data_IF_128105888049
#
_entry.id   IF_128105888049
#
_cell.length_a   1.000
_cell.length_b   1.000
_cell.length_c   1.000
_cell.angle_alpha   90.00
_cell.angle_beta   90.00
_cell.angle_gamma   90.00
#
_symmetry.space_group_name_H-M   'P 1'
#
loop_
_entity.id
_entity.type
_entity.pdbx_description
1 polymer ?
#
# COMPACT_ATOMS: atom_id res chain seq x y z
N UNK A 1 -17.51 2.49 6.08
CA UNK A 1 -16.23 2.57 5.35
C UNK A 1 -15.93 1.03 4.44
N UNK A 2 -15.36 1.30 3.38
CA UNK A 2 -15.50 -0.17 2.60
C UNK A 2 -14.07 -0.25 2.13
N UNK A 3 -13.63 -0.57 1.56
CA UNK A 3 -12.09 -0.59 0.85
C UNK A 3 -11.80 -1.75 0.32
N UNK A 4 -11.05 -1.53 -0.91
CA UNK A 4 -10.27 -2.57 -1.50
C UNK A 4 -8.60 -3.03 -1.23
N UNK A 5 -8.14 -3.22 -1.00
CA UNK A 5 -6.51 -3.51 -0.26
C UNK A 5 -5.82 -2.55 0.65
N UNK A 6 -4.75 -2.37 0.56
CA UNK A 6 -4.31 -1.26 1.38
C UNK A 6 -3.34 -0.19 0.15
N UNK A 7 -2.00 0.69 1.25
CA UNK A 7 -1.72 1.59 0.14
C UNK A 7 -0.38 0.98 -1.01
N UNK A 8 -0.05 -0.46 -0.50
CA UNK A 8 1.08 -1.10 -1.26
C UNK A 8 0.41 -1.45 -2.76
N UNK A 9 -0.54 -2.05 -2.64
CA UNK A 9 -1.09 -2.65 -4.24
C UNK A 9 -2.61 -2.10 -4.25
N UNK A 10 -3.33 -1.28 -3.42
CA UNK A 10 -4.42 -0.22 -3.84
C UNK A 10 -4.10 1.43 -3.73
N UNK A 11 -2.97 1.56 -4.02
CA UNK A 11 -2.65 3.04 -3.87
C UNK A 11 -3.83 3.57 -4.78
N UNK A 12 -3.95 4.88 -4.17
CA UNK A 12 -4.91 6.21 -4.79
C UNK A 12 -3.71 6.99 -5.76
N UNK A 13 -2.21 6.97 -5.48
CA UNK A 13 -1.93 7.40 -6.77
C UNK A 13 -1.05 6.24 -7.26
N UNK A 14 -1.58 4.75 -7.36
CA UNK A 14 -0.87 3.94 -8.09
C UNK A 14 -1.89 3.16 -9.46
N UNK A 15 -1.09 2.70 -9.91
CA UNK A 15 -1.77 1.92 -11.87
C UNK A 15 -3.48 1.74 -11.24
N UNK A 16 -3.70 0.94 -9.79
CA UNK A 16 -4.20 0.26 -9.75
C UNK A 16 -5.52 1.46 -8.82
N UNK A 17 -5.24 2.32 -9.02
CA UNK A 17 -6.64 3.41 -8.25
C UNK A 17 -8.12 3.07 -9.24
N UNK A 18 -7.64 3.62 -10.21
CA UNK A 18 -8.85 2.79 -11.56
C UNK A 18 -9.77 2.17 -11.32
N UNK A 19 -8.99 0.80 -11.07
CA UNK A 19 -9.46 -0.44 -11.21
C UNK A 19 -10.42 -0.65 -9.71
N UNK A 20 -9.76 0.16 -8.47
CA UNK A 20 -9.96 0.12 -7.00
C UNK A 20 -11.33 0.80 -7.43
N UNK A 21 -11.50 1.94 -8.06
CA UNK A 21 -12.63 3.23 -8.18
C UNK A 21 -13.52 2.50 -8.57
N UNK A 22 -13.88 1.32 -9.94
CA UNK A 22 -14.21 0.91 -10.24
C UNK A 22 -15.86 -0.05 -9.89
N UNK A 23 -14.69 -1.12 -9.00
CA UNK A 23 -15.14 -2.16 -8.30
C UNK A 23 -16.14 -1.16 -6.91
N UNK A 24 -15.50 0.19 -6.71
CA UNK A 24 -16.26 0.39 -5.51
C UNK A 24 -17.55 1.20 -5.76
N UNK A 25 -17.29 1.50 -7.11
CA UNK A 25 -18.70 1.95 -7.93
C UNK A 25 -19.51 1.13 -7.88
N UNK A 26 -19.45 -0.29 -8.62
CA UNK A 26 -20.06 -1.02 -9.57
C UNK A 26 -20.49 -1.78 -7.50
N UNK A 27 -19.97 -1.95 -6.91
CA UNK A 27 -20.14 -2.36 -5.10
C UNK A 27 -21.67 -1.54 -4.70
N UNK A 28 -21.40 0.08 -4.60
CA UNK A 28 -22.16 1.01 -4.78
C UNK A 28 -23.20 0.88 -5.63
N UNK A 29 -23.62 0.88 -6.73
CA UNK A 29 -24.93 0.89 -7.98
C UNK A 29 -25.48 -0.49 -7.07
N UNK A 30 -25.01 -1.61 -6.63
CA UNK A 30 -26.41 -2.59 -6.17
C UNK A 30 -26.62 -2.33 -4.80
N UNK A 31 -25.71 -1.30 -3.97
CA UNK A 31 -26.16 -1.55 -2.48
C UNK A 31 -27.72 -1.35 -2.05
N UNK A 32 -28.07 0.07 -2.48
CA UNK A 32 -29.65 0.28 -2.40
C UNK A 32 -30.01 -1.16 -2.35
N UNK A 33 -30.37 -1.47 -3.35
CA UNK A 33 -31.02 -2.72 -3.92
C UNK A 33 -31.24 -3.95 -2.98
N UNK A 34 -29.70 -4.54 -2.53
CA UNK A 34 -29.57 -5.30 -1.79
C UNK A 34 -29.78 -4.72 -0.22
N UNK A 35 -30.14 -3.97 -0.08
CA UNK A 35 -30.43 -2.84 1.47
C UNK A 35 -31.65 -2.18 1.34
N UNK A 36 -32.78 -2.79 1.18
CA UNK A 36 -33.95 -1.89 0.95
C UNK A 36 -34.58 -1.51 1.73
N UNK A 37 -33.55 -1.57 3.52
CA UNK A 37 -34.22 -1.14 4.86
C UNK A 37 -33.14 -0.54 5.33
N UNK A 38 -31.84 0.15 4.29
CA UNK A 38 -31.25 1.21 4.63
C UNK A 38 -31.12 2.09 3.53
N UNK A 39 -31.83 3.43 4.24
CA UNK A 39 -31.97 4.62 3.77
C UNK A 39 -30.42 5.56 3.24
N UNK A 40 -30.10 5.30 2.08
CA UNK A 40 -28.46 5.91 1.70
C UNK A 40 -28.90 7.39 1.71
N UNK A 41 -28.45 8.42 2.60
CA UNK A 41 -28.47 9.81 2.54
C UNK A 41 -27.25 10.33 1.99
N UNK A 42 -25.99 9.47 2.28
CA UNK A 42 -24.75 9.96 1.57
C UNK A 42 -23.98 8.53 0.91
N UNK A 43 -23.37 9.39 0.20
CA UNK A 43 -22.20 7.81 -0.41
C UNK A 43 -20.82 9.44 -1.37
N UNK A 44 -19.52 8.65 -0.70
CA UNK A 44 -19.06 9.45 -1.34
C UNK A 44 -17.43 8.81 -1.02
N UNK A 45 -17.28 8.44 -2.29
CA UNK A 45 -15.57 7.85 -2.78
C UNK A 45 -14.56 8.92 -2.96
N UNK A 46 -13.61 8.46 -1.97
CA UNK A 46 -12.47 8.97 -1.48
C UNK A 46 -11.58 8.16 -2.16
N UNK A 47 -10.74 9.30 -3.18
CA UNK A 47 -9.24 9.21 -4.29
C UNK A 47 -7.91 9.90 -3.82
N UNK A 48 -8.51 11.03 -2.72
CA UNK A 48 -7.60 11.83 -2.31
C UNK A 48 -6.65 11.44 -0.52
N UNK A 49 -7.18 10.19 -0.81
CA UNK A 49 -6.11 9.65 0.53
C UNK A 49 -5.19 8.48 0.16
N UNK A 50 -4.45 8.02 0.86
CA UNK A 50 -3.64 6.78 0.85
C UNK A 50 -3.97 5.87 -0.43
N UNK A 51 -5.37 5.31 0.46
CA UNK A 51 -6.25 4.16 -0.43
C UNK A 51 -7.42 4.48 -1.13
N UNK A 52 -8.08 4.06 -2.39
CA UNK A 52 -9.46 4.71 -2.45
C UNK A 52 -10.21 3.87 -1.83
N UNK A 53 -11.76 4.36 -1.01
CA UNK A 53 -12.43 4.08 0.42
C UNK A 53 -13.89 4.74 -0.18
N UNK A 54 -14.61 3.95 -0.05
CA UNK A 54 -16.03 4.41 -0.26
C UNK A 54 -16.51 4.52 1.05
N UNK A 55 -17.33 5.82 1.74
CA UNK A 55 -18.68 5.59 2.55
C UNK A 55 -19.49 5.83 1.95
N UNK A 56 -20.57 5.34 2.65
CA UNK A 56 -21.75 5.09 2.66
C UNK A 56 -22.29 5.15 4.11
N UNK A 57 -23.30 6.25 4.06
CA UNK A 57 -24.06 7.07 5.64
C UNK A 57 -25.40 6.40 4.94
N UNK A 58 -26.22 5.74 6.04
CA UNK A 58 -27.98 5.55 5.61
C UNK A 58 -28.20 5.21 6.98
N UNK A 59 -29.85 5.28 6.90
CA UNK A 59 -30.48 5.35 7.92
C UNK A 59 -31.24 3.97 7.74
N UNK A 60 -31.37 2.66 9.04
CA UNK A 60 -31.96 2.06 8.88
C UNK A 60 -33.33 2.05 9.50
N UNK A 61 -34.07 1.58 8.81
CA UNK A 61 -36.03 1.73 9.67
C UNK A 61 -36.18 0.80 8.61
N UNK A 62 -37.78 0.59 9.79
CA UNK A 62 -38.88 -0.17 9.33
C UNK A 62 -40.28 0.22 9.46
N UNK A 63 -41.38 -0.23 8.59
CA UNK A 63 -42.29 0.11 8.77
C UNK A 63 -43.72 -0.52 9.74
N UNK A 64 -44.79 -0.13 9.32
CA UNK A 64 -46.14 -0.95 10.13
C UNK A 64 -45.18 -1.06 11.97
N UNK A 65 -44.85 -0.27 12.51
CA UNK A 65 -44.78 -0.08 13.87
C UNK A 65 -46.09 0.18 14.70
N UNK A 66 -46.11 -0.71 16.03
CA UNK A 66 -47.75 -0.54 16.45
C UNK A 66 -47.61 0.26 17.79
N UNK A 67 -46.51 0.95 17.52
CA UNK A 67 -46.19 1.45 19.24
C UNK A 67 -45.54 2.70 18.04
N UNK A 68 -45.60 3.76 18.49
CA UNK A 68 -45.12 5.55 17.95
C UNK A 68 -45.82 5.61 16.81
N UNK A 69 -44.73 6.17 15.91
CA UNK A 69 -44.28 6.60 14.23
C UNK A 69 -44.84 5.38 13.57
N UNK A 70 -44.89 5.13 12.55
CA UNK A 70 -45.20 3.93 11.66
C UNK A 70 -43.72 3.56 11.09
N UNK A 71 -42.91 4.44 10.95
CA UNK A 71 -41.58 4.39 10.30
C UNK A 71 -40.74 4.18 11.98
N UNK A 72 -40.12 3.52 12.13
CA UNK A 72 -38.97 4.00 13.14
C UNK A 72 -38.10 3.38 12.71
N UNK A 73 -36.62 3.94 13.54
CA UNK A 73 -35.14 3.57 13.39
C UNK A 73 -34.38 2.47 13.93
N UNK A 74 -34.19 1.44 13.56
CA UNK A 74 -33.57 0.20 13.85
C UNK A 74 -32.64 -0.55 13.29
N UNK A 75 -31.60 -0.57 13.30
CA UNK A 75 -30.93 -1.42 12.61
C UNK A 75 -30.77 -3.11 12.60
N UNK A 76 -31.46 -3.75 13.75
CA UNK A 76 -31.36 -5.11 14.13
C UNK A 76 -32.73 -5.33 13.82
N UNK A 77 -33.75 -4.57 13.18
CA UNK A 77 -35.15 -4.84 12.99
C UNK A 77 -34.96 -4.66 10.85
N UNK A 78 -34.43 -4.05 10.61
CA UNK A 78 -33.89 -3.69 9.25
C UNK A 78 -32.95 -4.73 8.87
N UNK A 79 -32.17 -5.03 9.65
CA UNK A 79 -31.36 -6.32 9.02
C UNK A 79 -32.03 -7.78 8.80
N UNK A 80 -33.12 -7.82 9.82
CA UNK A 80 -34.49 -8.77 10.02
C UNK A 80 -34.98 -8.87 9.27
N UNK A 81 -35.82 -7.83 8.57
CA UNK A 81 -36.63 -7.61 7.55
C UNK A 81 -35.92 -8.16 6.10
N UNK A 82 -34.85 -8.15 6.34
CA UNK A 82 -34.16 -8.36 5.01
C UNK A 82 -33.37 -9.50 4.93
N UNK A 83 -33.81 -10.72 5.95
CA UNK A 83 -33.64 -12.06 6.05
C UNK A 83 -32.37 -12.40 7.18
N UNK A 84 -31.76 -11.46 7.71
CA UNK A 84 -30.54 -11.79 8.41
C UNK A 84 -30.96 -12.07 9.92
N UNK A 85 -30.84 -13.09 10.29
CA UNK A 85 -31.48 -13.48 11.70
C UNK A 85 -30.82 -13.88 12.48
N UNK A 86 -30.18 -13.16 13.36
CA UNK A 86 -29.05 -13.15 14.68
C UNK A 86 -29.79 -14.50 15.55
N UNK A 87 -28.85 -15.27 16.23
CA UNK A 87 -29.45 -16.38 16.75
C UNK A 87 -28.46 -16.67 17.80
N UNK A 88 -26.70 -15.81 18.04
CA UNK A 88 -25.88 -16.21 19.33
C UNK A 88 -25.47 -14.63 19.33
N UNK A 89 -24.34 -14.77 20.20
CA UNK A 89 -23.69 -13.40 20.60
C UNK A 89 -22.75 -13.32 19.25
N UNK A 90 -22.28 -14.32 18.81
CA UNK A 90 -21.10 -14.01 17.71
C UNK A 90 -22.10 -13.87 16.58
N UNK A 91 -23.29 -14.23 15.79
CA UNK A 91 -23.77 -14.37 14.86
C UNK A 91 -25.07 -13.33 15.02
N UNK A 92 -25.15 -12.44 14.84
CA UNK A 92 -26.12 -11.16 14.97
C UNK A 92 -26.33 -11.20 13.56
N UNK A 93 -27.64 -10.30 13.77
CA UNK A 93 -28.10 -9.79 12.76
C UNK A 93 -27.03 -8.70 11.17
N UNK A 94 -25.95 -8.19 12.28
CA UNK A 94 -25.06 -7.36 11.80
C UNK A 94 -24.29 -7.79 11.33
N UNK A 95 -23.67 -9.24 11.75
CA UNK A 95 -22.39 -10.12 11.42
C UNK A 95 -23.04 -10.69 10.17
N UNK A 96 -23.70 -11.13 10.14
CA UNK A 96 -24.45 -11.71 8.98
C UNK A 96 -24.62 -11.12 7.43
N UNK A 97 -24.77 -9.74 7.64
CA UNK A 97 -25.32 -8.73 6.90
C UNK A 97 -23.72 -8.26 6.27
N UNK A 98 -22.88 -7.79 7.57
CA UNK A 98 -21.42 -7.94 7.32
C UNK A 98 -20.78 -9.08 6.47
N UNK A 99 -21.15 -10.39 6.20
CA UNK A 99 -20.59 -11.20 5.79
C UNK A 99 -21.21 -11.30 4.60
N UNK A 100 -22.35 -10.94 4.05
CA UNK A 100 -23.13 -10.71 2.95
C UNK A 100 -22.56 -9.79 2.30
N UNK A 101 -22.46 -8.79 2.83
CA UNK A 101 -21.65 -7.60 1.84
C UNK A 101 -20.58 -7.81 1.51
N UNK A 102 -19.30 -8.18 2.11
CA UNK A 102 -17.62 -8.55 2.30
C UNK A 102 -18.04 -9.86 0.54
N UNK A 103 -18.99 -10.58 0.75
CA UNK A 103 -19.31 -11.98 -0.26
C UNK A 103 -19.84 -11.27 -1.65
N UNK A 104 -20.34 -9.87 -1.46
CA UNK A 104 -20.66 -9.50 -3.16
C UNK A 104 -19.63 -8.08 -3.50
N UNK A 105 -18.82 -7.90 -2.85
CA UNK A 105 -17.58 -7.01 -2.54
C UNK A 105 -16.19 -8.10 -3.13
N UNK A 106 -16.30 -8.98 -2.51
CA UNK A 106 -15.50 -10.15 -2.67
C UNK A 106 -16.10 -10.67 -4.13
N UNK A 107 -17.03 -11.32 -4.89
CA UNK A 107 -17.57 -11.29 -6.34
C UNK A 107 -17.43 -10.15 -7.02
N UNK A 108 -17.24 -9.33 -6.78
CA UNK A 108 -17.22 -7.88 -8.01
C UNK A 108 -15.74 -8.22 -8.05
N UNK A 109 -14.73 -8.03 -6.51
CA UNK A 109 -13.42 -8.20 -7.10
C UNK A 109 -12.80 -9.50 -7.86
N UNK A 110 -13.21 -10.70 -7.52
CA UNK A 110 -13.11 -11.69 -8.58
C UNK A 110 -12.76 -11.79 -9.97
N UNK A 111 -14.27 -11.17 -10.38
CA UNK A 111 -14.77 -10.72 -11.50
C UNK A 111 -13.56 -9.18 -12.28
N UNK A 112 -13.00 -8.80 -11.56
CA UNK A 112 -12.01 -7.65 -12.02
C UNK A 112 -11.24 -8.39 -12.27
N UNK A 113 -10.55 -9.60 -11.58
CA UNK A 113 -9.38 -10.40 -11.56
C UNK A 113 -8.26 -9.84 -9.99
N UNK A 114 -9.50 -8.89 -9.04
CA UNK A 114 -8.64 -9.01 -7.91
C UNK A 114 -8.60 -10.18 -6.98
N UNK A 115 -8.34 -10.68 -6.72
CA UNK A 115 -8.01 -12.13 -5.48
C UNK A 115 -8.24 -11.47 -4.24
N UNK A 116 -9.10 -12.11 -3.94
CA UNK A 116 -9.80 -12.00 -1.96
C UNK A 116 -9.04 -12.75 -1.11
N UNK A 117 -8.55 -11.80 -0.29
CA UNK A 117 -7.80 -12.83 0.89
C UNK A 117 -8.30 -12.57 2.01
N UNK A 118 -8.81 -13.36 2.58
CA UNK A 118 -9.38 -13.26 4.17
C UNK A 118 -8.22 -13.73 4.82
N UNK A 119 -7.67 -12.45 5.63
CA UNK A 119 -6.51 -12.95 6.37
C UNK A 119 -6.58 -13.09 8.08
N UNK A 120 -7.88 -12.99 8.36
CA UNK A 120 -8.33 -13.73 9.31
C UNK A 120 -7.59 -13.32 10.85
N UNK A 121 -6.82 -12.18 10.54
CA UNK A 121 -6.25 -11.20 11.68
C UNK A 121 -7.69 -10.53 12.48
N UNK A 122 -7.30 -10.35 13.99
CA UNK A 122 -7.69 -10.39 15.20
C UNK A 122 -7.21 -9.00 15.57
N UNK A 123 -6.62 -7.98 14.94
CA UNK A 123 -5.59 -7.37 15.59
C UNK A 123 -6.03 -6.23 15.89
N UNK A 124 -5.13 -5.93 17.42
CA UNK A 124 -6.09 -5.01 18.14
C UNK A 124 -6.35 -3.48 17.34
N UNK A 125 -7.86 -3.07 17.20
CA UNK A 125 -7.76 -1.83 17.25
C UNK A 125 -6.62 -0.74 17.61
N UNK A 126 -6.03 -0.22 16.75
CA UNK A 126 -5.02 1.48 17.57
C UNK A 126 -6.00 2.40 17.71
N UNK A 127 -5.42 3.18 18.56
CA UNK A 127 -6.19 4.73 18.56
C UNK A 127 -5.49 5.21 17.00
N UNK A 128 -5.72 6.29 16.24
CA UNK A 128 -5.49 6.95 14.94
C UNK A 128 -3.96 6.89 15.42
N UNK A 129 -3.84 7.59 16.72
CA UNK A 129 -2.46 8.33 17.09
C UNK A 129 -1.27 7.11 17.32
N UNK A 130 -1.69 5.99 17.90
CA UNK A 130 -1.03 5.05 17.82
C UNK A 130 -0.58 4.36 16.81
N UNK A 131 -1.48 4.34 15.68
CA UNK A 131 -1.20 4.01 14.41
C UNK A 131 -0.78 4.69 13.64
N UNK A 132 -0.88 5.90 13.74
CA UNK A 132 0.03 6.82 12.87
C UNK A 132 1.81 6.59 13.36
N UNK A 133 1.72 6.63 15.17
CA UNK A 133 3.39 6.65 15.65
C UNK A 133 4.20 5.13 15.34
N UNK A 134 3.13 4.03 15.14
CA UNK A 134 3.76 3.30 14.60
C UNK A 134 3.96 2.88 12.90
N UNK A 135 3.38 3.35 12.46
CA UNK A 135 3.71 4.11 10.95
C UNK A 135 4.80 4.41 10.54
N UNK A 136 4.87 5.82 11.46
CA UNK A 136 5.96 6.92 11.27
C UNK A 136 7.56 6.00 11.81
N UNK A 137 7.06 4.98 12.95
CA UNK A 137 8.16 4.57 13.15
C UNK A 137 8.78 3.66 12.02
N UNK A 138 8.27 2.87 11.96
CA UNK A 138 8.22 1.98 10.47
C UNK A 138 9.22 2.51 9.69
N UNK A 139 8.66 3.66 9.03
CA UNK A 139 8.87 4.92 7.80
C UNK A 139 10.57 5.25 8.32
N UNK A 140 10.90 5.73 9.45
CA UNK A 140 12.15 5.99 10.42
C UNK A 140 13.31 4.85 10.39
N UNK A 141 12.53 3.41 11.02
CA UNK A 141 13.48 2.79 10.33
C UNK A 141 13.91 2.18 8.91
N UNK A 142 13.20 2.26 8.12
CA UNK A 142 13.14 1.90 6.31
C UNK A 142 14.21 3.47 6.18
N UNK A 143 14.11 4.24 6.73
CA UNK A 143 14.93 5.24 6.15
C UNK A 143 16.22 4.92 6.50
N UNK A 144 16.43 4.68 8.30
CA UNK A 144 17.49 4.37 8.81
C UNK A 144 18.43 3.25 7.85
N UNK A 145 17.51 1.72 7.45
CA UNK A 145 18.38 1.17 6.45
C UNK A 145 19.14 1.58 5.31
N UNK A 146 18.15 2.16 5.01
CA UNK A 146 18.70 2.91 3.74
C UNK A 146 19.80 3.88 3.51
N UNK A 147 19.29 4.79 4.79
CA UNK A 147 20.83 5.17 4.86
C UNK A 147 22.54 4.93 5.32
N UNK A 148 22.33 3.43 5.56
CA UNK A 148 23.47 2.86 5.88
C UNK A 148 23.87 2.00 4.83
N UNK A 149 22.86 1.55 4.28
CA UNK A 149 23.00 1.19 2.56
C UNK A 149 23.89 2.15 1.49
N UNK A 150 23.57 3.61 1.66
CA UNK A 150 24.81 4.27 0.87
C UNK A 150 25.32 4.82 1.78
N UNK A 151 25.67 4.80 3.02
CA UNK A 151 26.52 5.34 3.88
C UNK A 151 27.92 3.75 3.23
N UNK A 152 27.31 2.50 3.19
CA UNK A 152 28.87 1.67 2.89
C UNK A 152 28.93 1.61 1.34
N UNK A 153 27.60 1.65 0.69
CA UNK A 153 28.14 2.53 -1.08
C UNK A 153 29.21 3.57 -1.24
N UNK A 154 29.03 4.78 -0.57
CA UNK A 154 29.54 5.75 -0.72
C UNK A 154 31.04 5.53 -0.03
N UNK A 155 31.18 4.56 1.03
CA UNK A 155 32.25 4.46 1.81
C UNK A 155 33.28 3.13 0.91
N UNK A 156 32.44 2.69 -0.05
CA UNK A 156 33.45 1.52 -1.25
C UNK A 156 33.82 2.47 -2.35
N UNK A 157 33.32 3.68 -2.66
CA UNK A 157 33.56 4.30 -3.99
C UNK A 157 34.73 5.42 -3.62
N UNK A 158 34.68 5.36 -2.38
CA UNK A 158 35.44 6.63 -1.47
C UNK A 158 36.95 5.74 -1.86
N UNK A 159 37.16 4.11 -1.30
CA UNK A 159 37.92 3.57 -1.48
C UNK A 159 38.32 3.17 -2.85
N UNK A 160 37.74 3.31 -3.78
CA UNK A 160 37.59 2.91 -5.65
C UNK A 160 38.85 4.31 -5.82
N UNK A 161 38.16 5.18 -5.63
CA UNK A 161 38.48 6.75 -5.93
C UNK A 161 40.02 6.71 -5.27
N UNK A 162 40.63 6.26 -3.85
CA UNK A 162 41.71 6.54 -3.66
C UNK A 162 42.78 5.56 -4.29
N UNK A 163 42.57 4.01 -4.74
CA UNK A 163 42.88 3.25 -5.23
C UNK A 163 43.46 4.05 -6.39
N UNK A 164 42.82 4.69 -7.24
CA UNK A 164 42.94 5.48 -8.55
C UNK A 164 43.64 6.34 -8.87
N UNK A 165 43.53 7.10 -7.72
CA UNK A 165 44.26 8.32 -7.74
C UNK A 165 45.47 7.85 -7.16
N UNK A 166 45.92 6.88 -6.41
CA UNK A 166 47.37 6.36 -6.20
C UNK A 166 48.17 6.08 -7.40
N UNK A 167 46.95 4.65 -8.09
CA UNK A 167 47.36 4.59 -9.41
C UNK A 167 47.86 5.18 -10.67
N UNK A 168 47.42 6.85 -10.18
CA UNK A 168 47.77 7.78 -11.42
C UNK A 168 48.89 8.65 -11.06
N UNK A 169 49.14 8.55 -9.59
CA UNK A 169 50.21 9.17 -9.17
C UNK A 169 51.41 7.99 -9.12
N UNK A 170 51.48 7.02 -9.17
CA UNK A 170 52.35 6.00 -9.87
C UNK A 170 52.40 5.76 -11.00
N UNK A 171 51.56 6.00 -12.10
CA UNK A 171 51.90 6.07 -13.43
C UNK A 171 52.75 7.06 -13.74
N UNK A 172 52.74 8.54 -13.25
CA UNK A 172 53.40 9.78 -13.34
C UNK A 172 55.01 9.74 -12.73
N UNK A 173 55.09 9.24 -11.33
CA UNK A 173 56.27 8.67 -11.39
C UNK A 173 57.11 7.84 -12.25
N UNK A 174 56.46 7.05 -13.11
CA UNK A 174 57.14 5.90 -13.79
C UNK A 174 57.39 7.10 -15.37
N UNK A 175 56.41 7.79 -15.58
CA UNK A 175 56.47 9.15 -16.54
C UNK A 175 57.78 9.51 -16.74
N UNK A 176 58.03 10.37 -15.42
CA UNK A 176 59.00 11.18 -14.55
C UNK A 176 60.66 10.82 -15.27
N UNK A 177 60.48 9.32 -14.71
CA UNK A 177 61.52 8.62 -14.68
C UNK A 177 61.98 7.89 -15.87
N UNK A 178 60.87 7.94 -16.91
CA UNK A 178 61.21 7.19 -18.28
C UNK A 178 61.84 8.64 -18.92
N UNK A 179 61.74 10.22 -18.51
CA UNK A 179 62.04 11.09 -19.16
C UNK A 179 63.38 11.74 -18.63
N UNK A 180 63.71 11.38 -17.15
CA UNK A 180 65.05 11.54 -17.08
C UNK A 180 65.74 10.26 -17.26
N UNK A 181 65.53 9.03 -17.69
CA UNK A 181 66.15 8.46 -17.89
C UNK A 181 67.41 8.69 -18.86
N UNK A 182 68.91 8.29 -18.42
CA UNK A 182 70.27 8.69 -19.78
C UNK A 182 69.67 7.90 -21.17
N UNK A 183 69.85 8.49 -22.23
CA UNK A 183 69.89 8.53 -23.77
C UNK A 183 71.05 7.12 -23.69
N UNK A 184 70.26 5.67 -23.80
CA UNK A 184 71.04 4.96 -24.14
C UNK A 184 71.85 4.78 -25.12
N UNK A 185 72.88 5.16 -25.88
CA UNK A 185 73.71 4.63 -26.35
C UNK A 185 74.11 3.76 -27.21
N UNK A 186 73.52 3.20 -28.37
CA UNK A 186 73.87 2.10 -28.48
C UNK A 186 75.26 1.71 -28.87
N UNK A 187 75.96 1.17 -28.48
CA UNK A 187 77.65 0.94 -28.90
C UNK A 187 77.59 0.49 -30.26
N UNK A 188 78.32 1.67 -30.86
CA UNK A 188 78.84 1.20 -32.42
C UNK A 188 79.42 0.37 -33.16
N UNK A 189 78.50 -0.71 -34.02
CA UNK A 189 79.33 -1.55 -34.60
C UNK A 189 80.64 -2.08 -35.08
N UNK A 190 80.99 -3.09 -34.74
CA UNK A 190 82.82 -3.10 -34.52
C UNK A 190 82.63 -3.56 -36.04
N UNK A 191 83.80 -2.15 -37.21
CA UNK A 191 84.55 -2.21 -37.83
C UNK A 191 85.07 -3.56 -38.21
N UNK A 192 84.18 -3.23 -39.34
CA UNK A 192 84.23 -4.64 -40.35
C UNK A 192 85.81 -4.76 -41.15
N UNK A 193 86.29 -5.75 -41.01
CA UNK A 193 88.01 -5.37 -41.74
C UNK A 193 87.39 -6.59 -43.29
#
# INVERSE_FOLDING_TARGET
IIQIGNKDDMSALGENAELAKTVLNEYYQGFQARNPNLYVFSAHLHMDEATPHLHIDFVPFITGSKRGLDTRVSLKQALAAQGFKGGTRSDTEWNQWVRSEKADLAAKMEWHGIEWEQKGTHDKHLSVLDYKKQERSREVQQLGEEIDERRCEVHNLQQQAEKYKQALEDCKLTEDMLETAPEYQLPEPPALM
#
